data_IF_844861868652
#
_entry.id   IF_844861868652
#
_cell.length_a   1.000
_cell.length_b   1.000
_cell.length_c   1.000
_cell.angle_alpha   90.00
_cell.angle_beta   90.00
_cell.angle_gamma   90.00
#
_symmetry.space_group_name_H-M   'P 1'
#
loop_
_entity.id
_entity.type
_entity.pdbx_description
1 polymer ?
#
# COMPACT_ATOMS: atom_id res chain seq x y z
N UNK A 1 10.87 8.28 20.47
CA UNK A 1 10.74 9.05 19.21
C UNK A 1 9.11 8.61 18.43
N UNK A 2 9.33 7.25 18.10
CA UNK A 2 8.34 6.68 17.18
C UNK A 2 6.91 6.58 18.64
N UNK A 3 7.32 6.38 19.35
CA UNK A 3 6.07 6.41 20.79
C UNK A 3 5.41 7.75 20.52
N UNK A 4 6.05 9.03 20.23
CA UNK A 4 5.32 10.03 20.18
C UNK A 4 4.41 10.45 19.05
N UNK A 5 5.41 9.70 17.81
CA UNK A 5 4.99 9.97 16.77
C UNK A 5 3.69 8.73 16.36
N UNK A 6 3.44 7.34 16.88
CA UNK A 6 2.45 6.83 16.91
C UNK A 6 1.35 7.67 17.85
N UNK A 7 1.65 8.19 19.39
CA UNK A 7 0.96 9.41 20.12
C UNK A 7 -0.26 10.21 18.97
N UNK A 8 0.62 10.68 18.17
CA UNK A 8 0.19 11.56 17.42
C UNK A 8 -0.33 11.78 16.31
N UNK A 9 0.11 10.12 15.97
CA UNK A 9 -0.69 9.94 14.03
C UNK A 9 -1.97 9.17 14.55
N UNK A 10 -1.52 8.10 15.55
CA UNK A 10 -2.83 7.07 15.94
C UNK A 10 -3.93 7.50 16.66
N UNK A 11 -4.72 8.75 16.09
CA UNK A 11 -5.76 9.35 17.24
C UNK A 11 -7.38 8.32 17.04
N UNK A 12 -7.81 8.10 17.78
CA UNK A 12 -8.73 7.35 18.33
C UNK A 12 -9.55 7.56 16.85
N UNK A 13 -9.91 8.74 16.48
CA UNK A 13 -10.76 8.42 15.09
C UNK A 13 -10.30 7.72 13.67
N UNK A 14 -8.70 8.08 13.64
CA UNK A 14 -8.03 7.44 12.82
C UNK A 14 -7.91 6.06 12.97
N UNK A 15 -7.81 5.44 13.70
CA UNK A 15 -7.89 4.44 14.38
C UNK A 15 -9.45 3.55 13.86
N UNK A 16 -10.12 4.04 14.13
CA UNK A 16 -11.84 4.05 13.72
C UNK A 16 -12.11 3.97 12.16
N UNK A 17 -11.42 5.20 11.48
CA UNK A 17 -11.30 5.14 10.31
C UNK A 17 -10.97 4.15 9.68
N UNK A 18 -9.75 3.35 9.44
CA UNK A 18 -9.10 2.27 9.28
C UNK A 18 -9.93 0.88 9.67
N UNK A 19 -10.62 0.98 11.29
CA UNK A 19 -11.24 -0.12 11.11
C UNK A 19 -12.34 -0.27 10.10
N UNK A 20 -12.77 0.84 10.30
CA UNK A 20 -13.83 1.01 9.30
C UNK A 20 -13.71 0.26 7.54
N UNK A 21 -12.38 0.84 7.41
CA UNK A 21 -11.81 0.97 5.79
C UNK A 21 -11.72 -0.88 5.63
N UNK A 22 -11.12 -1.76 6.90
CA UNK A 22 -10.84 -3.02 6.98
C UNK A 22 -12.08 -3.58 7.11
N UNK A 23 -13.38 -3.37 7.70
CA UNK A 23 -14.31 -4.08 7.54
C UNK A 23 -15.08 -3.98 6.06
N UNK A 24 -15.06 -2.82 5.68
CA UNK A 24 -15.66 -2.98 4.32
C UNK A 24 -14.49 -3.60 3.65
N UNK A 25 -13.21 -3.62 3.75
CA UNK A 25 -12.26 -4.83 2.74
C UNK A 25 -12.93 -6.35 3.05
N UNK A 26 -13.18 -6.66 3.94
CA UNK A 26 -13.52 -7.84 4.50
C UNK A 26 -15.35 -8.09 4.04
N UNK A 27 -16.32 -7.19 3.79
CA UNK A 27 -17.03 -7.28 3.32
C UNK A 27 -17.57 -7.74 1.75
N UNK A 28 -16.67 -6.58 1.04
CA UNK A 28 -15.93 -6.86 -0.28
C UNK A 28 -15.72 -8.38 -1.19
N UNK A 29 -14.49 -9.11 -0.06
CA UNK A 29 -14.21 -10.13 -0.01
C UNK A 29 -15.10 -10.88 -0.21
N UNK A 30 -16.32 -10.92 1.04
CA UNK A 30 -17.27 -11.93 1.53
C UNK A 30 -18.29 -11.61 0.36
N UNK A 31 -18.52 -10.80 -0.28
CA UNK A 31 -19.15 -10.25 -1.66
C UNK A 31 -19.01 -10.97 -2.55
N UNK A 32 -17.79 -11.15 -2.95
CA UNK A 32 -16.75 -11.44 -4.10
C UNK A 32 -17.40 -13.07 -4.50
N UNK A 33 -16.92 -13.40 -2.80
CA UNK A 33 -16.82 -14.70 -2.48
C UNK A 33 -18.11 -15.43 -2.81
N UNK A 34 -19.43 -14.91 -2.44
CA UNK A 34 -20.68 -15.50 -1.95
C UNK A 34 -21.49 -15.22 -3.26
N UNK A 35 -20.87 -14.37 -4.43
CA UNK A 35 -21.91 -13.99 -5.93
C UNK A 35 -21.60 -15.36 -6.78
N UNK A 36 -21.03 -16.31 -6.25
CA UNK A 36 -20.71 -17.44 -8.02
C UNK A 36 -21.45 -18.94 -7.54
N UNK A 37 -20.97 -19.57 -6.67
CA UNK A 37 -21.54 -20.83 -6.93
C UNK A 37 -21.33 -22.01 -6.24
N UNK A 38 -22.57 -23.17 -6.32
CA UNK A 38 -22.76 -24.12 -5.03
C UNK A 38 -21.00 -24.52 -4.72
N UNK A 39 -21.14 -24.83 -3.61
CA UNK A 39 -19.58 -25.47 -2.97
C UNK A 39 -19.17 -26.27 -3.87
N UNK A 40 -20.27 -27.63 -4.17
CA UNK A 40 -19.35 -28.41 -4.90
C UNK A 40 -18.72 -28.25 -6.42
N UNK A 41 -19.60 -27.27 -7.18
CA UNK A 41 -18.89 -26.63 -8.36
C UNK A 41 -17.60 -25.89 -8.50
N UNK A 42 -17.23 -25.73 -7.30
CA UNK A 42 -16.12 -24.73 -6.79
C UNK A 42 -15.28 -26.19 -6.58
N UNK A 43 -15.15 -26.87 -6.10
CA UNK A 43 -14.56 -28.63 -5.70
C UNK A 43 -14.48 -28.92 -6.92
N UNK A 44 -15.30 -28.73 -8.12
CA UNK A 44 -15.26 -30.01 -9.15
C UNK A 44 -14.11 -28.79 -10.67
N UNK A 45 -14.06 -27.64 -10.36
CA UNK A 45 -13.15 -26.77 -10.92
C UNK A 45 -12.32 -25.89 -10.40
N UNK A 46 -11.27 -26.07 -9.30
CA UNK A 46 -10.46 -25.63 -8.17
C UNK A 46 -9.63 -24.81 -8.55
N UNK A 47 -8.80 -24.64 -10.33
CA UNK A 47 -7.92 -24.59 -10.54
C UNK A 47 -8.33 -22.91 -10.99
N UNK A 48 -9.78 -22.97 -11.65
CA UNK A 48 -10.35 -21.61 -12.00
C UNK A 48 -10.39 -20.28 -10.76
N UNK A 49 -11.55 -21.34 -9.48
CA UNK A 49 -11.72 -20.34 -8.93
C UNK A 49 -10.50 -19.95 -7.89
N UNK A 50 -9.72 -20.63 -8.07
CA UNK A 50 -8.15 -19.99 -7.50
C UNK A 50 -7.47 -18.85 -8.07
N UNK A 51 -7.57 -18.71 -9.79
CA UNK A 51 -7.39 -18.04 -9.91
C UNK A 51 -8.23 -16.86 -10.03
N UNK A 52 -9.21 -16.80 -9.99
CA UNK A 52 -10.30 -16.13 -10.05
C UNK A 52 -9.99 -15.04 -8.63
N UNK A 53 -9.83 -15.90 -7.47
CA UNK A 53 -10.06 -15.32 -6.03
C UNK A 53 -8.59 -14.64 -6.04
N UNK A 54 -7.63 -15.11 -6.63
CA UNK A 54 -6.24 -14.32 -6.59
C UNK A 54 -6.45 -13.50 -7.28
N UNK A 55 -6.92 -13.06 -8.37
CA UNK A 55 -6.72 -11.87 -8.98
C UNK A 55 -7.50 -11.02 -8.62
N UNK A 56 -8.67 -11.14 -8.12
CA UNK A 56 -9.89 -10.16 -7.40
C UNK A 56 -9.47 -9.50 -5.72
N UNK A 57 -8.52 -10.84 -5.48
CA UNK A 57 -7.68 -10.93 -4.03
C UNK A 57 -6.72 -9.32 -4.31
N UNK A 58 -5.95 -9.62 -5.42
CA UNK A 58 -5.06 -8.32 -5.55
C UNK A 58 -5.75 -7.37 -6.46
N UNK A 59 -6.51 -7.27 -7.06
CA UNK A 59 -7.24 -6.10 -7.78
C UNK A 59 -7.72 -5.25 -6.29
N UNK A 60 -8.61 -6.02 -5.57
CA UNK A 60 -9.00 -5.56 -4.55
C UNK A 60 -7.95 -4.45 -3.30
N UNK A 61 -6.68 -5.21 -3.59
CA UNK A 61 -5.81 -5.23 -2.31
C UNK A 61 -5.08 -4.13 -3.02
N UNK A 62 -4.56 -3.91 -4.30
CA UNK A 62 -4.25 -2.46 -4.75
C UNK A 62 -4.86 -1.22 -4.63
N UNK A 63 -6.30 -1.38 -4.73
CA UNK A 63 -7.14 -0.25 -4.89
C UNK A 63 -6.95 0.17 -3.25
N UNK A 64 -7.43 -0.89 -2.58
CA UNK A 64 -7.64 -0.64 -0.57
C UNK A 64 -6.44 0.28 -0.01
N UNK A 65 -4.98 -0.59 -0.80
CA UNK A 65 -4.16 -0.30 0.07
C UNK A 65 -3.50 0.99 -0.32
N UNK A 66 -3.75 1.71 -1.87
CA UNK A 66 -4.06 2.63 -2.48
C UNK A 66 -4.09 3.95 -1.30
N UNK A 67 -5.17 3.85 -1.04
CA UNK A 67 -6.35 4.47 0.15
C UNK A 67 -6.10 4.40 1.13
N UNK A 68 -5.59 3.23 1.61
CA UNK A 68 -4.49 3.38 3.23
C UNK A 68 -3.50 4.27 2.99
N UNK A 69 -2.66 4.11 2.24
CA UNK A 69 -1.25 4.75 1.92
C UNK A 69 -1.67 5.82 2.36
N UNK A 70 -2.72 6.89 1.49
CA UNK A 70 -3.30 8.36 1.20
C UNK A 70 -3.47 8.61 2.81
N UNK A 71 -4.39 7.88 3.70
CA UNK A 71 -5.07 8.50 4.66
C UNK A 71 -4.20 8.17 6.06
N UNK A 72 -2.61 7.41 5.75
CA UNK A 72 -1.60 7.15 6.32
C UNK A 72 -0.93 8.91 6.65
N UNK A 73 -0.60 9.27 5.25
CA UNK A 73 0.72 10.49 5.17
C UNK A 73 -0.14 11.44 4.75
N UNK A 74 -1.59 11.70 4.73
CA UNK A 74 -2.08 12.62 4.48
C UNK A 74 -1.98 14.07 5.43
N UNK A 75 -1.52 13.43 6.58
CA UNK A 75 -1.36 14.08 8.04
C UNK A 75 0.25 14.51 7.91
N UNK A 76 0.81 14.13 7.01
CA UNK A 76 2.53 14.13 7.53
C UNK A 76 2.85 14.91 7.74
N UNK A 77 2.33 16.51 7.52
CA UNK A 77 2.76 17.38 7.90
C UNK A 77 2.04 18.53 8.97
N UNK A 78 1.82 17.43 10.16
CA UNK A 78 0.98 17.95 10.89
C UNK A 78 1.83 19.07 11.65
N UNK A 79 0.63 19.87 12.15
CA UNK A 79 1.65 21.11 13.30
C UNK A 79 2.50 20.96 14.61
N UNK A 80 2.00 19.60 15.05
CA UNK A 80 2.71 18.80 15.75
C UNK A 80 4.22 19.00 16.09
N UNK A 81 4.55 18.64 14.23
CA UNK A 81 5.75 18.52 14.35
C UNK A 81 6.76 19.60 14.23
N UNK A 82 6.38 20.61 14.63
CA UNK A 82 7.01 21.75 14.22
C UNK A 82 8.06 22.03 15.48
N UNK A 83 7.13 21.68 16.60
CA UNK A 83 8.23 21.61 17.86
C UNK A 83 8.84 20.17 17.84
N UNK A 84 8.61 19.10 17.40
CA UNK A 84 9.84 17.80 17.37
C UNK A 84 11.60 18.38 16.58
N UNK A 85 10.76 19.08 15.24
CA UNK A 85 11.71 19.38 14.76
C UNK A 85 12.38 20.53 15.54
N UNK A 86 12.07 21.15 16.39
CA UNK A 86 12.91 22.18 17.11
C UNK A 86 13.94 21.34 18.25
N UNK A 87 13.35 20.44 19.31
CA UNK A 87 13.73 19.84 19.72
C UNK A 87 15.23 19.09 19.25
N UNK A 88 14.61 18.10 18.70
CA UNK A 88 15.33 16.89 17.85
C UNK A 88 16.49 17.08 16.45
N UNK A 89 15.71 18.27 15.95
CA UNK A 89 16.35 18.33 14.45
C UNK A 89 15.72 17.54 13.74
N UNK A 90 15.67 18.00 12.46
CA UNK A 90 14.35 18.11 11.35
C UNK A 90 14.70 16.73 10.59
N UNK A 91 16.48 16.56 10.20
CA UNK A 91 16.46 15.71 9.59
C UNK A 91 16.24 14.18 10.82
N UNK A 92 16.97 13.83 12.22
CA UNK A 92 16.37 12.76 12.72
C UNK A 92 14.98 12.77 12.82
N UNK A 93 14.06 13.69 12.70
CA UNK A 93 12.55 13.47 12.68
C UNK A 93 12.01 13.13 11.87
N UNK A 94 12.46 13.29 10.40
CA UNK A 94 12.36 12.95 9.24
C UNK A 94 12.24 11.59 8.79
N UNK A 95 13.82 11.01 9.44
CA UNK A 95 14.12 9.31 9.56
C UNK A 95 13.08 8.67 10.29
N UNK A 96 13.03 9.08 11.39
CA UNK A 96 12.17 8.33 12.22
C UNK A 96 10.65 8.13 12.02
N UNK A 97 10.08 9.61 11.34
CA UNK A 97 8.76 9.85 10.36
C UNK A 97 9.07 8.57 9.55
N UNK A 98 9.83 8.44 8.77
CA UNK A 98 10.02 7.30 7.41
C UNK A 98 9.74 5.84 8.09
N UNK A 99 10.40 5.83 9.10
CA UNK A 99 10.61 4.71 9.65
C UNK A 99 9.49 3.71 9.98
N UNK A 100 8.46 5.17 10.94
CA UNK A 100 7.28 4.87 11.68
C UNK A 100 6.22 4.56 10.02
N UNK A 101 6.22 5.32 9.03
CA UNK A 101 5.23 4.58 8.08
C UNK A 101 5.79 3.21 7.51
N UNK A 102 6.60 3.00 6.82
CA UNK A 102 7.25 1.83 6.81
C UNK A 102 6.65 0.36 7.39
N UNK A 103 6.83 1.00 9.15
CA UNK A 103 6.44 -0.19 10.25
C UNK A 103 4.84 -0.05 10.04
N UNK A 104 4.26 0.76 10.04
CA UNK A 104 2.58 0.96 9.60
C UNK A 104 2.14 0.43 8.44
N UNK A 105 3.09 0.36 7.56
CA UNK A 105 2.51 -0.24 6.17
C UNK A 105 2.84 -1.76 6.62
N UNK A 106 3.92 -2.14 7.34
CA UNK A 106 4.54 -3.71 7.68
C UNK A 106 2.95 -4.19 8.40
N UNK A 107 2.89 -3.62 9.07
CA UNK A 107 1.80 -4.18 9.96
C UNK A 107 0.85 -4.48 9.48
N UNK A 108 -0.29 -3.47 8.63
CA UNK A 108 -1.02 -3.59 7.82
C UNK A 108 -1.51 -4.84 6.60
N UNK A 109 -0.02 -4.57 6.15
CA UNK A 109 0.20 -5.69 4.98
C UNK A 109 -0.39 -6.98 5.62
N UNK A 110 0.68 -7.51 6.63
CA UNK A 110 0.30 -8.76 7.50
C UNK A 110 -0.56 -8.75 8.10
N UNK A 111 -1.08 -7.70 8.00
CA UNK A 111 -3.25 -7.98 8.53
C UNK A 111 -4.11 -8.05 7.37
N UNK A 112 -3.71 -7.37 6.27
CA UNK A 112 -4.74 -7.57 5.58
C UNK A 112 -4.71 -9.23 4.78
N UNK A 113 -3.43 -9.28 5.10
CA UNK A 113 -3.05 -11.01 4.31
C UNK A 113 -4.02 -11.54 4.76
N UNK A 114 -3.36 -12.18 6.61
CA UNK A 114 -4.38 -12.81 7.54
C UNK A 114 -5.54 -12.68 7.50
N UNK A 115 -6.12 -11.32 7.29
CA UNK A 115 -7.41 -11.59 7.09
C UNK A 115 -8.16 -11.93 6.01
N UNK A 116 -7.33 -11.81 5.12
CA UNK A 116 -7.83 -12.83 3.57
C UNK A 116 -7.84 -14.10 3.60
N UNK A 117 -6.50 -14.38 4.21
CA UNK A 117 -6.49 -16.37 4.48
C UNK A 117 -7.64 -16.85 5.21
N UNK A 118 -8.22 -16.07 6.23
CA UNK A 118 -8.84 -16.84 7.18
C UNK A 118 -10.32 -16.53 6.40
N UNK A 119 -10.52 -14.95 5.73
CA UNK A 119 -11.98 -15.40 5.16
C UNK A 119 -11.78 -16.34 3.97
N UNK A 120 -11.01 -16.56 3.48
CA UNK A 120 -11.00 -17.66 2.03
C UNK A 120 -11.11 -18.95 2.98
N UNK A 121 -10.94 -19.41 4.06
CA UNK A 121 -10.75 -20.89 4.71
C UNK A 121 -11.77 -20.80 4.79
N UNK A 122 -12.53 -19.47 5.64
CA UNK A 122 -13.57 -19.68 6.37
C UNK A 122 -14.78 -19.85 5.15
N UNK A 123 -14.66 -18.82 3.84
CA UNK A 123 -15.93 -19.20 2.77
C UNK A 123 -15.87 -20.28 2.15
N UNK A 124 -15.13 -20.55 1.84
CA UNK A 124 -14.61 -21.29 0.13
C UNK A 124 -13.67 -22.91 0.77
N UNK A 125 -14.22 -23.73 0.42
CA UNK A 125 -13.59 -25.69 0.65
C UNK A 125 -12.24 -25.27 -0.36
N UNK A 126 -11.80 -24.17 -0.90
CA UNK A 126 -10.93 -24.78 -1.51
C UNK A 126 -9.10 -23.81 -0.61
N UNK A 127 -8.21 -24.64 -0.44
CA UNK A 127 -7.10 -24.02 -0.03
C UNK A 127 -6.60 -22.96 -1.12
N UNK A 128 -6.37 -21.90 -1.32
CA UNK A 128 -6.32 -20.78 -2.19
C UNK A 128 -4.58 -20.57 -1.46
N UNK A 129 -3.91 -20.45 -1.49
CA UNK A 129 -2.28 -19.96 -1.28
C UNK A 129 -2.31 -18.70 -1.66
N UNK A 130 -1.79 -18.11 -1.28
CA UNK A 130 -1.77 -16.46 -2.21
C UNK A 130 -0.04 -16.45 -2.00
N UNK A 131 0.56 -15.96 -3.47
CA UNK A 131 1.83 -15.94 -3.50
C UNK A 131 2.72 -15.27 -2.85
N UNK A 132 3.89 -15.36 -1.57
CA UNK A 132 4.66 -14.35 -1.03
C UNK A 132 5.03 -13.27 -1.73
N UNK A 133 5.46 -13.84 -2.83
CA UNK A 133 6.20 -13.03 -4.05
C UNK A 133 5.31 -12.13 -4.25
N UNK A 134 3.76 -12.35 -4.86
CA UNK A 134 3.22 -11.50 -5.45
C UNK A 134 2.79 -10.34 -4.30
N UNK A 135 3.09 -10.57 -3.12
CA UNK A 135 2.69 -9.81 -1.68
C UNK A 135 3.63 -9.16 -1.46
N UNK A 136 4.99 -9.46 -1.79
CA UNK A 136 6.43 -8.63 -1.49
C UNK A 136 6.42 -7.71 -2.43
N UNK A 137 6.01 -7.90 -4.01
CA UNK A 137 5.54 -6.86 -4.58
C UNK A 137 5.03 -6.02 -4.47
N UNK A 138 3.42 -6.30 -4.06
CA UNK A 138 2.89 -5.06 -3.65
C UNK A 138 3.14 -4.66 -2.65
N UNK A 139 3.37 -4.77 -1.83
CA UNK A 139 4.08 -3.95 -0.30
C UNK A 139 5.01 -2.85 -0.68
N UNK A 140 6.27 -3.39 -1.90
CA UNK A 140 6.80 -2.21 -3.05
C UNK A 140 6.62 -1.44 -3.51
N UNK A 141 5.36 -1.35 -3.70
CA UNK A 141 4.47 -0.57 -4.28
C UNK A 141 4.02 0.76 -3.77
N UNK A 142 3.25 -0.27 -2.47
CA UNK A 142 3.28 0.84 -1.30
C UNK A 142 4.32 1.94 -0.87
N UNK A 143 5.26 1.50 -1.06
CA UNK A 143 6.51 2.15 -0.23
C UNK A 143 7.14 3.20 -1.56
N UNK A 144 6.67 2.78 -2.72
CA UNK A 144 6.81 3.77 -3.71
C UNK A 144 5.94 4.97 -3.48
N UNK A 145 5.13 4.65 -3.45
CA UNK A 145 3.70 5.64 -3.03
C UNK A 145 3.29 6.41 -2.24
N UNK A 146 4.30 6.01 -1.23
CA UNK A 146 4.81 6.76 0.47
C UNK A 146 5.58 7.71 0.00
N UNK A 147 7.15 6.96 -1.01
CA UNK A 147 8.12 7.90 -1.25
C UNK A 147 7.42 9.11 -2.15
N UNK A 148 6.73 8.95 -3.42
CA UNK A 148 6.20 10.07 -4.28
C UNK A 148 5.25 10.99 -2.98
N UNK A 149 4.33 10.31 -2.28
CA UNK A 149 3.48 11.43 -1.57
C UNK A 149 4.37 12.19 -0.84
N UNK A 150 5.48 11.47 -0.12
CA UNK A 150 6.18 12.70 0.98
C UNK A 150 7.00 13.64 0.06
N UNK A 151 7.25 13.08 -0.92
CA UNK A 151 8.39 14.32 -1.93
C UNK A 151 7.14 15.36 -2.88
N UNK A 152 6.23 15.25 -2.84
CA UNK A 152 5.35 16.00 -3.34
C UNK A 152 4.11 17.00 -2.52
N UNK A 153 4.14 16.06 -1.54
CA UNK A 153 3.06 16.95 -0.15
C UNK A 153 3.63 18.20 0.57
N UNK A 154 3.33 19.20 0.38
CA UNK A 154 3.00 20.13 1.11
C UNK A 154 1.71 20.16 1.55
N UNK A 155 2.00 20.95 3.38
CA UNK A 155 0.67 21.88 4.15
C UNK A 155 -0.42 21.69 2.86
N UNK A 156 -0.25 23.26 2.16
CA UNK A 156 -1.01 23.39 1.30
C UNK A 156 -1.83 22.69 0.15
N UNK A 157 -1.17 21.44 -0.29
CA UNK A 157 -1.90 21.13 -1.61
C UNK A 157 -1.99 19.65 -1.08
N UNK A 158 -2.72 19.02 -0.05
CA UNK A 158 -3.44 17.87 0.09
C UNK A 158 -4.52 16.95 -0.84
N UNK A 159 -4.89 18.08 -1.88
CA UNK A 159 -5.26 17.49 -2.49
C UNK A 159 -4.32 17.02 -3.59
N UNK A 160 -3.39 17.28 -4.00
CA UNK A 160 -2.08 16.87 -4.77
C UNK A 160 -2.20 15.18 -4.36
N UNK A 161 -2.27 14.68 -3.16
CA UNK A 161 -1.93 13.47 -2.81
C UNK A 161 -3.06 12.42 -3.50
N UNK A 162 -4.54 12.82 -3.81
CA UNK A 162 -5.59 12.27 -4.35
C UNK A 162 -5.36 12.16 -5.53
N UNK A 163 -4.65 13.06 -6.46
CA UNK A 163 -4.52 13.24 -8.09
C UNK A 163 -3.43 12.20 -7.97
N UNK A 164 -2.23 12.22 -7.45
CA UNK A 164 -1.12 11.32 -7.37
C UNK A 164 -1.90 10.16 -7.46
N UNK A 165 -2.53 9.31 -6.22
CA UNK A 165 -3.30 8.07 -6.20
C UNK A 165 -4.61 7.93 -7.23
N UNK A 166 -5.30 9.15 -7.99
CA UNK A 166 -5.78 8.65 -9.13
C UNK A 166 -5.04 8.44 -10.16
N UNK A 167 -3.68 8.69 -10.16
CA UNK A 167 -2.96 8.58 -11.53
C UNK A 167 -2.18 6.76 -11.17
N UNK A 168 -2.17 6.87 -10.14
CA UNK A 168 -1.01 5.40 -9.66
C UNK A 168 -2.57 4.02 -9.95
N UNK A 169 -3.74 4.28 -9.28
CA UNK A 169 -5.27 3.80 -9.47
C UNK A 169 -5.20 3.50 -10.98
N UNK A 170 -5.70 4.66 -11.77
CA UNK A 170 -5.77 4.28 -13.29
C UNK A 170 -4.59 3.91 -14.13
N UNK A 171 -3.38 3.89 -13.67
CA UNK A 171 -2.20 3.68 -14.37
C UNK A 171 -2.25 2.09 -14.39
N UNK A 172 -2.52 1.46 -13.33
CA UNK A 172 -2.99 -0.22 -13.12
C UNK A 172 -3.67 -0.52 -14.09
N UNK A 173 -4.68 0.00 -14.37
CA UNK A 173 -5.84 -0.67 -16.10
C UNK A 173 -5.05 -0.24 -17.34
N UNK A 174 -4.57 0.51 -17.31
CA UNK A 174 -3.48 0.84 -18.55
C UNK A 174 -1.79 -0.04 -18.73
N UNK A 175 -1.62 -0.43 -17.45
CA UNK A 175 -0.60 -1.29 -17.67
C UNK A 175 -0.09 -2.53 -18.78
N UNK A 176 -1.85 -3.17 -18.71
CA UNK A 176 -1.44 -4.44 -19.35
C UNK A 176 -1.16 -4.23 -20.66
N UNK A 177 -1.67 -3.01 -21.20
CA UNK A 177 -1.23 -2.42 -22.63
C UNK A 177 0.18 -2.44 -22.86
N UNK A 178 0.98 -1.46 -21.96
CA UNK A 178 2.09 -1.17 -22.01
C UNK A 178 3.39 -2.11 -22.53
N UNK A 179 3.96 -2.28 -23.38
CA UNK A 179 5.11 -2.66 -23.85
C UNK A 179 6.44 -2.86 -22.27
N UNK A 180 7.16 -4.03 -22.66
CA UNK A 180 8.18 -4.71 -21.27
C UNK A 180 9.13 -3.37 -21.14
N UNK A 181 10.12 -3.06 -22.22
CA UNK A 181 10.54 -1.86 -22.06
C UNK A 181 10.35 -0.18 -21.67
N UNK A 182 8.91 0.52 -20.98
CA UNK A 182 8.41 1.33 -20.58
C UNK A 182 7.82 0.84 -19.03
N UNK A 183 8.26 -0.30 -18.29
CA UNK A 183 7.81 -0.52 -17.16
C UNK A 183 9.05 -0.67 -16.06
N UNK A 184 10.02 -0.54 -16.74
CA UNK A 184 11.30 -0.29 -15.70
C UNK A 184 10.94 1.32 -15.04
N UNK A 185 10.31 2.16 -16.42
CA UNK A 185 10.22 3.59 -15.71
C UNK A 185 9.12 3.93 -14.83
N UNK A 186 7.82 3.17 -14.82
CA UNK A 186 7.18 3.17 -13.51
C UNK A 186 6.93 1.64 -13.07
N UNK A 187 7.52 0.84 -12.15
CA UNK A 187 7.95 -0.63 -11.49
C UNK A 187 6.56 -0.41 -10.45
N UNK A 188 5.38 -0.62 -11.18
CA UNK A 188 4.30 -0.91 -11.07
C UNK A 188 3.74 -2.16 -10.94
N UNK A 189 3.70 -2.60 -9.76
CA UNK A 189 2.90 -4.56 -9.76
C UNK A 189 1.52 -4.47 -11.18
N UNK A 190 2.03 -5.50 -11.60
CA UNK A 190 1.46 -5.42 -12.73
C UNK A 190 0.89 -7.41 -12.90
N UNK A 191 -0.65 -7.89 -12.74
CA UNK A 191 -1.10 -9.07 -12.47
C UNK A 191 -0.67 -10.09 -13.51
N UNK A 192 -0.77 -9.37 -14.55
CA UNK A 192 -0.59 -9.92 -16.24
C UNK A 192 1.05 -10.82 -16.11
N UNK A 193 1.85 -10.42 -15.43
CA UNK A 193 3.09 -11.32 -15.86
C UNK A 193 4.06 -11.92 -14.73
N UNK A 194 5.20 -12.93 -15.30
CA UNK A 194 6.07 -13.09 -14.75
C UNK A 194 7.02 -12.59 -14.19
N UNK A 195 6.99 -12.56 -12.65
CA UNK A 195 7.78 -11.77 -11.98
C UNK A 195 9.39 -12.11 -12.47
N UNK A 196 10.15 -10.89 -12.44
CA UNK A 196 11.56 -11.26 -12.88
C UNK A 196 12.36 -10.62 -11.42
N UNK A 197 13.67 -11.16 -11.27
CA UNK A 197 14.38 -10.67 -10.09
C UNK A 197 14.76 -9.16 -10.30
N UNK A 198 14.96 -8.89 -11.69
CA UNK A 198 15.41 -7.68 -11.80
C UNK A 198 14.53 -6.45 -11.48
N UNK A 199 13.12 -6.50 -11.42
CA UNK A 199 12.17 -5.61 -11.12
C UNK A 199 12.20 -5.35 -9.70
N UNK A 200 12.46 -6.54 -8.80
CA UNK A 200 12.56 -5.96 -7.29
C UNK A 200 13.54 -5.16 -6.91
N UNK A 201 14.53 -5.58 -8.01
CA UNK A 201 15.98 -4.84 -7.55
C UNK A 201 15.79 -3.22 -8.14
N UNK A 202 14.89 -3.11 -9.44
CA UNK A 202 14.68 -1.31 -9.60
C UNK A 202 13.81 -1.02 -8.45
N UNK A 203 13.14 -1.50 -8.18
CA UNK A 203 11.69 -1.13 -6.72
C UNK A 203 12.50 -0.88 -5.89
N UNK A 204 13.38 -1.25 -5.47
CA UNK A 204 14.28 -1.24 -3.91
C UNK A 204 15.08 0.31 -5.04
N UNK A 205 15.59 0.32 -5.52
CA UNK A 205 16.46 1.14 -6.42
C UNK A 205 15.95 2.43 -5.99
N UNK A 206 14.39 2.26 -6.89
CA UNK A 206 13.34 3.62 -6.74
C UNK A 206 13.06 3.59 -5.20
N UNK A 207 12.54 2.74 -3.92
CA UNK A 207 12.40 3.16 -3.32
C UNK A 207 13.85 4.25 -2.15
N UNK A 208 15.39 3.50 -2.57
CA UNK A 208 16.06 4.43 -2.10
C UNK A 208 16.38 5.59 -2.30
N UNK A 209 16.16 5.93 -3.88
CA UNK A 209 16.19 7.08 -4.83
C UNK A 209 14.86 8.17 -4.06
N UNK A 210 13.83 7.79 -3.98
CA UNK A 210 13.12 8.33 -3.19
C UNK A 210 12.84 8.77 -1.74
N UNK A 211 13.48 7.91 -1.08
CA UNK A 211 14.26 8.31 0.57
C UNK A 211 15.50 9.33 0.51
N UNK A 212 16.20 9.07 -0.48
CA UNK A 212 17.61 10.38 -0.61
C UNK A 212 16.72 11.60 -1.02
N UNK A 213 15.96 12.04 -1.83
CA UNK A 213 15.33 13.01 -2.56
C UNK A 213 14.19 13.27 -1.21
N UNK A 214 13.69 12.62 -0.49
CA UNK A 214 12.88 13.35 0.80
C UNK A 214 13.65 13.99 1.83
N UNK A 215 15.03 12.96 2.14
CA UNK A 215 15.77 13.47 3.22
C UNK A 215 16.31 14.86 2.85
N UNK A 216 16.40 15.33 1.63
CA UNK A 216 17.33 16.48 0.67
C UNK A 216 16.17 17.62 0.70
N UNK A 217 15.39 17.11 0.20
CA UNK A 217 14.11 17.90 0.63
C UNK A 217 13.54 18.55 1.86
N UNK A 218 13.65 17.59 3.07
CA UNK A 218 13.51 18.15 4.42
C UNK A 218 14.59 18.80 4.72
N UNK A 219 15.61 18.86 4.36
CA UNK A 219 17.11 19.16 4.99
C UNK A 219 16.61 20.82 3.76
N UNK A 220 16.79 20.95 3.02
CA UNK A 220 16.68 22.20 1.73
C UNK A 220 15.60 23.09 2.31
N UNK A 221 14.37 22.63 2.84
CA UNK A 221 13.09 23.72 3.47
C UNK A 221 13.28 24.32 4.87
N UNK A 222 14.68 24.78 4.51
CA UNK A 222 15.51 26.04 5.22
C UNK A 222 15.42 27.52 5.16
N UNK A 223 14.52 27.55 4.06
CA UNK A 223 14.37 29.27 3.51
C UNK A 223 12.80 28.98 2.95
#
# INVERSE_FOLDING_TARGET
MIKLLFMSYVDRKKVMILFIFEMLVLLFMTLIVYEKDATLEMMLTPRYYQNYISEVFTQVFIMVNAMFVLFLVMDHDQPFIKPLFAYFGRLRVSVYKYIFYMLMIGFYGCYVYASCEIAIHVLTPINVQIDLHTLLYMFLDMVILVNLILICMKHKYKSLSIIIIMIYIVSMFFLESISFNYQYILPIYNLSKNYHLLELCYKICYIFLGFMLYLLKSINEQL
#
